data_IF_437139106148
#
_entry.id   IF_437139106148
#
_cell.length_a   1.000
_cell.length_b   1.000
_cell.length_c   1.000
_cell.angle_alpha   90.00
_cell.angle_beta   90.00
_cell.angle_gamma   90.00
#
_symmetry.space_group_name_H-M   'P 1'
#
loop_
_entity.id
_entity.type
_entity.pdbx_description
1 polymer ?
#
# COMPACT_ATOMS: atom_id res chain seq x y z
N UNK A 1 -54.27 35.88 66.24
CA UNK A 1 -54.03 35.15 66.06
C UNK A 1 -53.97 34.86 64.22
N UNK A 2 -55.24 34.30 64.31
CA UNK A 2 -55.72 34.10 63.11
C UNK A 2 -54.56 34.98 61.48
N UNK A 3 -54.87 35.92 61.85
CA UNK A 3 -54.04 37.28 60.32
C UNK A 3 -52.70 36.70 60.87
N UNK A 4 -51.60 36.22 61.51
CA UNK A 4 -50.61 35.85 61.83
C UNK A 4 -50.04 34.63 61.24
N UNK A 5 -50.99 33.49 61.55
CA UNK A 5 -51.30 32.36 60.80
C UNK A 5 -51.26 32.59 58.64
N UNK A 6 -52.16 33.51 58.60
CA UNK A 6 -52.16 33.69 57.18
C UNK A 6 -51.34 34.27 56.38
N UNK A 7 -50.99 35.05 57.41
CA UNK A 7 -49.58 35.86 56.78
C UNK A 7 -48.25 35.19 56.39
N UNK A 8 -47.61 34.30 57.82
CA UNK A 8 -46.73 33.27 57.61
C UNK A 8 -47.14 31.87 56.65
N UNK A 9 -48.59 31.30 56.50
CA UNK A 9 -48.53 30.62 55.53
C UNK A 9 -48.31 31.28 54.06
N UNK A 10 -48.84 32.61 53.52
CA UNK A 10 -49.06 33.00 52.05
C UNK A 10 -47.01 33.44 51.84
N UNK A 11 -46.50 33.65 53.29
CA UNK A 11 -44.92 34.10 52.90
C UNK A 11 -44.07 32.70 52.26
N UNK A 12 -44.79 31.75 53.82
CA UNK A 12 -44.38 30.32 53.44
C UNK A 12 -44.54 29.36 51.44
N UNK A 13 -45.36 29.82 51.53
CA UNK A 13 -45.89 29.67 49.79
C UNK A 13 -45.33 30.42 48.75
N UNK A 14 -45.16 31.56 48.99
CA UNK A 14 -44.36 32.34 48.27
C UNK A 14 -42.42 32.30 47.99
N UNK A 15 -41.76 31.44 49.31
CA UNK A 15 -40.67 30.88 49.51
C UNK A 15 -40.66 29.95 48.53
N UNK A 16 -41.69 29.00 48.49
CA UNK A 16 -41.92 27.48 48.09
C UNK A 16 -41.77 27.83 46.47
N UNK A 17 -42.59 28.65 45.93
CA UNK A 17 -42.61 28.96 44.46
C UNK A 17 -41.70 29.51 44.24
N UNK A 18 -40.60 30.52 44.97
CA UNK A 18 -39.59 31.12 44.48
C UNK A 18 -38.22 30.07 44.41
N UNK A 19 -38.22 28.96 45.38
CA UNK A 19 -37.16 28.07 45.08
C UNK A 19 -37.56 27.40 43.76
N UNK A 20 -38.61 26.69 43.49
CA UNK A 20 -39.67 25.85 42.89
C UNK A 20 -38.68 26.85 41.77
N UNK A 21 -39.12 27.99 41.38
CA UNK A 21 -38.69 28.76 40.28
C UNK A 21 -37.19 29.19 39.73
N UNK A 22 -36.20 28.81 41.04
CA UNK A 22 -35.33 28.76 40.87
C UNK A 22 -34.59 27.22 41.36
N UNK A 23 -35.40 26.31 41.17
CA UNK A 23 -34.89 24.97 40.80
C UNK A 23 -35.17 24.15 39.50
N UNK A 24 -36.52 24.96 38.91
CA UNK A 24 -37.20 25.02 37.61
C UNK A 24 -35.77 25.87 36.75
N UNK A 25 -34.98 26.98 37.17
CA UNK A 25 -33.82 27.76 36.12
C UNK A 25 -32.54 26.92 35.99
N UNK A 26 -32.56 26.08 37.47
CA UNK A 26 -30.57 25.35 37.16
C UNK A 26 -31.12 24.49 36.19
N UNK A 27 -32.48 23.41 36.27
CA UNK A 27 -32.26 22.18 35.64
C UNK A 27 -32.69 22.96 34.10
N UNK A 28 -33.07 24.18 33.83
CA UNK A 28 -32.85 24.74 32.19
C UNK A 28 -31.32 24.69 32.06
N UNK A 29 -30.72 25.22 32.83
CA UNK A 29 -28.87 25.66 32.74
C UNK A 29 -28.32 24.48 32.98
N UNK A 30 -28.66 23.32 33.50
CA UNK A 30 -27.94 22.24 33.40
C UNK A 30 -28.12 21.46 31.72
N UNK A 31 -29.46 21.53 31.24
CA UNK A 31 -29.86 20.83 30.09
C UNK A 31 -29.06 21.56 28.97
N UNK A 32 -28.63 23.05 29.21
CA UNK A 32 -28.18 23.73 27.69
C UNK A 32 -27.16 23.37 28.03
N UNK A 33 -26.20 23.55 29.48
CA UNK A 33 -24.99 22.91 29.61
C UNK A 33 -24.36 22.05 29.07
N UNK A 34 -25.12 20.70 29.30
CA UNK A 34 -25.23 19.06 28.90
C UNK A 34 -25.04 19.02 27.26
N UNK A 35 -25.96 20.03 26.35
CA UNK A 35 -26.06 20.24 25.31
C UNK A 35 -24.73 20.75 24.73
N UNK A 36 -24.25 21.86 25.51
CA UNK A 36 -23.20 22.39 25.07
C UNK A 36 -21.90 21.73 25.32
N UNK A 37 -21.79 20.57 26.31
CA UNK A 37 -20.43 19.68 26.52
C UNK A 37 -20.85 18.77 25.34
N UNK A 38 -22.23 18.07 25.06
CA UNK A 38 -22.09 17.03 24.08
C UNK A 38 -21.65 17.36 22.72
N UNK A 39 -21.90 18.52 22.26
CA UNK A 39 -21.60 19.09 20.94
C UNK A 39 -20.20 19.36 21.31
N UNK A 40 -19.78 19.96 21.92
CA UNK A 40 -18.40 20.30 21.91
C UNK A 40 -17.12 18.87 21.91
N UNK A 41 -17.71 18.08 22.46
CA UNK A 41 -17.05 16.69 22.79
C UNK A 41 -16.95 16.22 20.99
N UNK A 42 -18.72 16.11 20.77
CA UNK A 42 -18.74 15.24 19.37
C UNK A 42 -17.95 16.26 18.15
N UNK A 43 -17.49 17.58 18.51
CA UNK A 43 -16.72 18.08 17.38
C UNK A 43 -15.11 17.67 17.38
N UNK A 44 -14.68 17.73 18.95
CA UNK A 44 -13.52 17.30 18.89
C UNK A 44 -13.28 16.20 18.57
N UNK A 45 -14.04 14.99 18.86
CA UNK A 45 -13.38 13.37 18.33
C UNK A 45 -13.97 13.65 16.90
N UNK A 46 -13.95 14.06 16.02
CA UNK A 46 -14.36 14.04 14.75
C UNK A 46 -13.83 14.91 13.77
N UNK A 47 -12.77 16.09 14.99
CA UNK A 47 -11.99 16.78 13.85
C UNK A 47 -10.47 15.69 14.26
N UNK A 48 -10.36 14.87 15.44
CA UNK A 48 -9.18 14.59 16.23
C UNK A 48 -9.04 12.91 14.91
N UNK A 49 -10.24 12.64 14.60
CA UNK A 49 -10.44 11.22 13.61
C UNK A 49 -10.25 11.62 12.16
N UNK A 50 -11.05 12.68 11.48
CA UNK A 50 -10.83 12.91 10.67
C UNK A 50 -8.40 13.51 10.15
N UNK A 51 -8.22 14.34 11.02
CA UNK A 51 -6.70 14.34 11.03
C UNK A 51 -6.20 13.12 10.73
N UNK A 52 -6.45 12.28 11.80
CA UNK A 52 -6.17 11.16 11.72
C UNK A 52 -6.06 10.15 10.30
N UNK A 53 -7.24 10.16 10.18
CA UNK A 53 -7.49 9.71 8.28
C UNK A 53 -7.17 9.91 7.55
N UNK A 54 -6.54 11.28 7.30
CA UNK A 54 -5.80 12.47 6.60
C UNK A 54 -4.32 11.66 6.55
N UNK A 55 -4.31 11.79 7.53
CA UNK A 55 -2.64 11.32 7.77
C UNK A 55 -2.40 10.15 7.43
N UNK A 56 -3.28 9.17 7.80
CA UNK A 56 -2.96 7.54 7.45
C UNK A 56 -2.99 7.42 6.17
N UNK A 57 -4.34 8.12 5.15
CA UNK A 57 -4.59 8.38 3.72
C UNK A 57 -3.17 8.71 3.23
N UNK A 58 -2.16 10.17 3.66
CA UNK A 58 -0.98 10.48 3.01
C UNK A 58 -0.18 9.40 3.50
N UNK A 59 0.17 8.59 4.21
CA UNK A 59 1.02 7.76 4.89
C UNK A 59 1.08 6.75 3.72
N UNK A 60 -0.27 6.13 3.70
CA UNK A 60 -0.57 5.39 2.48
C UNK A 60 -0.13 5.84 1.01
N UNK A 61 -0.51 6.47 0.75
CA UNK A 61 -0.46 6.93 -0.65
C UNK A 61 1.58 7.31 -0.81
N UNK A 62 2.04 8.03 0.33
CA UNK A 62 3.51 7.69 0.02
C UNK A 62 4.58 6.53 0.42
N UNK A 63 3.83 5.54 0.87
CA UNK A 63 3.77 3.91 0.83
C UNK A 63 4.09 2.98 -0.05
N UNK A 64 2.76 3.44 -1.22
CA UNK A 64 2.66 3.22 -2.68
C UNK A 64 3.46 3.74 -3.87
N UNK A 65 3.43 4.76 -3.60
CA UNK A 65 4.25 5.76 -4.27
C UNK A 65 6.10 5.02 -4.00
N UNK A 66 6.61 5.24 -2.96
CA UNK A 66 7.70 4.69 -2.79
C UNK A 66 8.06 3.26 -2.93
N UNK A 67 7.13 1.96 -2.77
CA UNK A 67 7.21 0.45 -2.95
C UNK A 67 7.21 0.26 -4.41
N UNK A 68 6.27 1.48 -4.95
CA UNK A 68 6.46 1.01 -6.86
C UNK A 68 7.55 1.67 -7.33
N UNK A 69 8.84 2.35 -6.99
CA UNK A 69 9.62 3.07 -7.20
C UNK A 69 10.50 2.40 -6.99
N UNK A 70 10.44 1.39 -5.93
CA UNK A 70 11.78 0.39 -5.21
C UNK A 70 11.70 -0.91 -6.47
N UNK A 71 9.97 -1.51 -6.84
CA UNK A 71 9.91 -2.58 -7.44
C UNK A 71 10.29 -2.51 -8.84
N UNK A 72 10.13 -0.57 -9.28
CA UNK A 72 10.90 -0.57 -10.75
C UNK A 72 12.27 -0.63 -10.54
N UNK A 73 13.28 0.03 -9.36
CA UNK A 73 14.26 0.04 -9.26
C UNK A 73 14.92 -1.31 -9.35
N UNK A 74 14.19 -2.48 -8.85
CA UNK A 74 14.67 -3.41 -8.67
C UNK A 74 14.83 -4.36 -9.63
N UNK A 75 13.46 -4.58 -10.38
CA UNK A 75 12.92 -4.98 -12.24
C UNK A 75 14.27 -4.28 -13.23
N UNK A 76 14.51 -3.16 -12.83
CA UNK A 76 15.39 -2.47 -13.54
C UNK A 76 17.04 -3.15 -13.55
N UNK A 77 17.51 -3.52 -12.26
CA UNK A 77 18.22 -3.95 -11.97
C UNK A 77 18.50 -5.32 -12.41
N UNK A 78 17.56 -6.13 -11.90
CA UNK A 78 17.36 -7.19 -12.82
C UNK A 78 17.46 -7.64 -14.24
N UNK A 79 16.94 -6.66 -14.89
CA UNK A 79 17.32 -6.51 -16.60
C UNK A 79 18.52 -6.66 -16.89
N UNK A 80 19.13 -5.57 -16.24
CA UNK A 80 20.34 -4.95 -16.41
C UNK A 80 21.22 -6.40 -16.29
N UNK A 81 21.27 -6.91 -14.84
CA UNK A 81 22.58 -8.20 -14.71
C UNK A 81 21.45 -9.54 -16.25
N UNK A 82 20.49 -9.61 -16.17
CA UNK A 82 20.20 -10.44 -17.43
C UNK A 82 20.93 -10.34 -18.39
N UNK A 83 20.81 -9.00 -19.04
CA UNK A 83 21.35 -8.30 -20.53
C UNK A 83 23.31 -8.46 -20.35
N UNK A 84 23.27 -8.20 -18.97
CA UNK A 84 25.08 -8.99 -18.86
C UNK A 84 25.83 -10.25 -18.94
N UNK A 85 24.44 -11.18 -18.65
CA UNK A 85 24.75 -12.43 -18.89
C UNK A 85 24.59 -13.21 -19.84
N UNK A 86 23.60 -12.39 -20.33
CA UNK A 86 22.97 -12.84 -22.39
C UNK A 86 24.40 -12.04 -23.47
N UNK A 87 25.16 -11.25 -22.96
CA UNK A 87 26.22 -10.37 -23.72
C UNK A 87 27.32 -11.43 -23.26
N UNK A 88 27.92 -11.64 -21.98
CA UNK A 88 28.97 -12.58 -21.43
C UNK A 88 28.92 -13.98 -22.43
N UNK A 89 27.25 -14.50 -22.40
CA UNK A 89 27.31 -15.65 -23.07
C UNK A 89 27.30 -15.73 -24.55
N UNK A 90 27.20 -14.47 -25.26
CA UNK A 90 27.10 -14.60 -26.44
C UNK A 90 28.60 -14.32 -26.49
N UNK A 91 29.50 -13.59 -26.40
CA UNK A 91 31.27 -13.82 -26.26
C UNK A 91 31.28 -15.09 -25.81
N UNK A 92 31.34 -15.90 -25.02
CA UNK A 92 31.89 -16.82 -24.89
C UNK A 92 31.40 -18.38 -25.56
N UNK A 93 30.32 -17.95 -25.94
CA UNK A 93 29.90 -19.50 -27.04
C UNK A 93 30.68 -18.39 -28.58
N UNK A 94 30.58 -17.36 -28.90
CA UNK A 94 31.82 -17.29 -29.93
C UNK A 94 33.57 -18.00 -29.29
N UNK A 95 33.82 -17.59 -28.06
CA UNK A 95 34.99 -18.24 -28.13
C UNK A 95 35.54 -19.34 -28.32
N UNK A 96 34.12 -20.23 -27.70
CA UNK A 96 34.14 -21.74 -27.61
C UNK A 96 33.98 -22.27 -29.24
N UNK A 97 33.50 -21.41 -30.28
CA UNK A 97 33.38 -21.77 -31.15
C UNK A 97 34.72 -21.51 -31.93
N UNK A 98 35.66 -20.18 -31.53
CA UNK A 98 36.72 -20.47 -32.56
C UNK A 98 37.81 -21.47 -31.51
N UNK A 99 37.78 -21.26 -30.52
CA UNK A 99 38.82 -22.32 -29.76
C UNK A 99 38.48 -23.89 -30.71
N UNK A 100 37.09 -24.26 -30.20
CA UNK A 100 36.91 -25.08 -30.76
C UNK A 100 37.58 -25.83 -32.56
N UNK A 101 37.19 -24.87 -33.79
CA UNK A 101 37.79 -24.59 -34.92
C UNK A 101 39.33 -25.12 -34.82
N UNK A 102 39.72 -24.08 -33.57
CA UNK A 102 41.46 -24.33 -33.98
C UNK A 102 41.62 -25.41 -33.40
N UNK A 103 41.25 -26.27 -32.37
CA UNK A 103 41.76 -27.32 -31.90
C UNK A 103 41.59 -28.58 -33.15
N UNK A 104 40.15 -28.28 -33.60
CA UNK A 104 40.11 -29.37 -34.74
C UNK A 104 41.29 -29.19 -35.80
N UNK A 105 40.93 -28.26 -36.23
CA UNK A 105 42.18 -28.28 -37.54
C UNK A 105 43.54 -28.30 -37.21
N UNK A 106 44.08 -27.76 -35.62
CA UNK A 106 45.45 -28.09 -35.39
C UNK A 106 45.70 -29.70 -35.03
N UNK A 107 44.78 -30.64 -35.25
CA UNK A 107 44.43 -31.83 -34.90
C UNK A 107 45.47 -32.46 -35.87
N UNK A 108 46.91 -33.18 -35.90
CA UNK A 108 47.42 -34.20 -36.66
C UNK A 108 46.98 -35.53 -36.95
N UNK A 109 45.99 -36.15 -36.64
CA UNK A 109 45.51 -37.50 -36.84
C UNK A 109 44.64 -37.38 -37.54
N UNK A 110 43.71 -36.33 -37.70
CA UNK A 110 42.36 -36.44 -38.45
C UNK A 110 42.63 -35.69 -39.69
N UNK A 111 42.52 -36.57 -40.75
CA UNK A 111 42.29 -35.56 -42.11
C UNK A 111 41.81 -34.68 -42.50
N UNK A 112 41.98 -34.09 -43.03
CA UNK A 112 40.93 -32.59 -43.65
C UNK A 112 39.54 -32.63 -43.94
N UNK A 113 38.96 -33.87 -44.47
CA UNK A 113 37.66 -34.30 -44.62
C UNK A 113 36.73 -34.24 -43.13
N UNK A 114 37.28 -35.03 -42.47
CA UNK A 114 37.08 -35.26 -41.07
C UNK A 114 37.16 -34.08 -40.22
N UNK A 115 38.04 -33.17 -40.33
CA UNK A 115 38.09 -32.13 -39.69
C UNK A 115 37.04 -31.18 -39.98
N UNK A 116 36.70 -31.21 -41.61
CA UNK A 116 35.71 -30.10 -41.91
C UNK A 116 33.95 -30.32 -41.70
N UNK A 117 33.85 -32.14 -41.73
CA UNK A 117 32.87 -32.14 -40.93
C UNK A 117 32.31 -32.03 -39.47
N UNK A 118 33.69 -32.36 -38.74
CA UNK A 118 34.14 -32.14 -37.16
C UNK A 118 33.55 -30.87 -36.70
N UNK A 119 33.92 -30.02 -37.34
CA UNK A 119 34.34 -28.27 -37.04
C UNK A 119 32.92 -27.74 -37.89
N UNK A 120 31.95 -28.30 -38.47
CA UNK A 120 30.85 -27.85 -39.01
C UNK A 120 30.04 -28.38 -37.96
N UNK A 121 29.73 -29.73 -37.19
CA UNK A 121 29.11 -30.32 -36.27
C UNK A 121 29.31 -29.04 -35.13
N UNK A 122 30.67 -28.96 -34.61
CA UNK A 122 30.41 -28.37 -33.54
C UNK A 122 30.43 -26.92 -33.58
N UNK A 123 30.48 -25.98 -34.49
CA UNK A 123 29.76 -25.24 -34.72
C UNK A 123 27.89 -25.13 -34.86
N UNK A 124 27.53 -25.79 -35.32
CA UNK A 124 26.22 -26.22 -35.75
C UNK A 124 25.32 -26.54 -33.95
N UNK A 125 26.38 -27.18 -32.91
CA UNK A 125 26.01 -27.66 -31.81
C UNK A 125 25.98 -26.13 -30.94
N UNK A 126 27.11 -25.51 -31.13
CA UNK A 126 27.21 -24.34 -30.35
C UNK A 126 26.18 -23.08 -30.50
N UNK A 127 26.01 -22.61 -32.28
CA UNK A 127 24.93 -22.25 -32.45
C UNK A 127 23.09 -22.96 -32.05
N UNK A 128 23.03 -24.51 -31.80
CA UNK A 128 21.90 -24.56 -31.20
C UNK A 128 22.24 -24.47 -29.76
N UNK A 129 23.21 -24.33 -29.06
CA UNK A 129 23.16 -23.54 -27.49
C UNK A 129 23.11 -22.48 -27.69
N UNK A 130 23.26 -21.60 -28.16
CA UNK A 130 22.94 -20.01 -28.60
C UNK A 130 21.55 -19.52 -28.42
N UNK A 131 20.96 -20.57 -29.50
CA UNK A 131 19.62 -20.17 -30.04
C UNK A 131 18.40 -20.65 -28.51
N UNK A 132 19.14 -21.48 -27.78
CA UNK A 132 18.64 -22.03 -27.02
C UNK A 132 18.59 -21.08 -25.38
N UNK A 133 19.83 -20.86 -25.14
CA UNK A 133 20.15 -19.74 -24.06
C UNK A 133 19.17 -18.36 -24.43
N UNK A 134 19.38 -18.41 -25.88
CA UNK A 134 18.45 -16.63 -25.87
C UNK A 134 17.10 -17.02 -25.67
N UNK A 135 16.57 -17.98 -26.18
CA UNK A 135 15.02 -18.47 -25.71
C UNK A 135 14.85 -18.44 -24.66
N UNK A 136 15.64 -18.84 -23.76
CA UNK A 136 15.74 -18.69 -21.81
C UNK A 136 15.67 -17.59 -21.19
N UNK A 137 16.75 -16.46 -22.05
CA UNK A 137 16.98 -14.83 -21.93
C UNK A 137 15.65 -13.85 -22.23
N UNK A 138 14.61 -14.59 -23.31
CA UNK A 138 13.60 -13.84 -23.99
C UNK A 138 12.72 -14.17 -22.38
N UNK A 139 12.67 -15.91 -21.99
CA UNK A 139 11.56 -15.86 -21.61
C UNK A 139 11.84 -15.52 -20.09
N UNK A 140 12.76 -15.17 -19.46
CA UNK A 140 13.46 -14.57 -18.69
C UNK A 140 12.91 -13.07 -18.28
N UNK A 141 12.89 -12.14 -19.43
CA UNK A 141 12.76 -11.12 -19.29
C UNK A 141 11.09 -10.40 -19.76
N UNK A 142 10.23 -11.68 -19.83
CA UNK A 142 9.03 -11.72 -19.96
C UNK A 142 8.38 -11.85 -18.59
N UNK A 143 9.22 -12.71 -17.91
CA UNK A 143 8.52 -13.85 -16.42
C UNK A 143 8.89 -12.00 -15.73
N UNK A 144 10.09 -11.31 -15.58
CA UNK A 144 10.16 -10.25 -14.72
C UNK A 144 9.70 -9.03 -14.30
N UNK A 145 9.12 -9.32 -16.45
CA UNK A 145 7.94 -8.10 -16.67
C UNK A 145 6.30 -8.24 -15.77
N UNK A 146 5.92 -9.13 -16.17
CA UNK A 146 5.09 -9.76 -15.35
C UNK A 146 5.21 -9.91 -13.77
N UNK A 147 6.33 -10.38 -13.64
CA UNK A 147 6.26 -9.84 -11.58
C UNK A 147 6.31 -8.94 -11.32
N UNK A 148 6.47 -7.76 -12.23
CA UNK A 148 6.68 -6.19 -12.06
C UNK A 148 5.30 -6.13 -11.83
N UNK A 149 4.74 -6.00 -12.93
CA UNK A 149 3.07 -5.79 -12.95
C UNK A 149 2.11 -6.42 -11.50
N UNK A 150 2.29 -7.95 -11.24
CA UNK A 150 1.69 -8.46 -10.14
C UNK A 150 2.06 -8.16 -9.38
N UNK A 151 3.47 -7.21 -9.32
CA UNK A 151 3.71 -6.57 -7.57
C UNK A 151 3.26 -5.53 -7.82
N UNK A 152 3.16 -4.44 -8.44
CA UNK A 152 2.63 -3.30 -8.75
C UNK A 152 0.25 -3.69 -8.22
N UNK A 153 0.06 -4.33 -8.98
CA UNK A 153 -1.24 -4.52 -8.97
C UNK A 153 -1.78 -5.10 -7.61
N UNK A 154 -1.17 -6.02 -6.81
CA UNK A 154 -1.01 -6.38 -5.57
C UNK A 154 -1.02 -5.27 -4.37
N UNK A 155 0.06 -4.40 -4.76
CA UNK A 155 0.07 -3.05 -3.67
C UNK A 155 -0.88 -2.08 -3.73
N UNK A 156 -1.21 -2.00 -5.37
CA UNK A 156 -2.37 -1.18 -5.54
C UNK A 156 -3.89 -2.05 -5.14
N UNK A 157 -4.56 -3.37 -5.15
CA UNK A 157 -5.29 -3.61 -4.42
C UNK A 157 -4.53 -3.45 -2.94
N UNK A 158 -3.65 -3.48 -2.59
CA UNK A 158 -3.57 -3.87 -0.87
C UNK A 158 -4.12 -2.41 -0.34
N UNK A 159 -3.86 -1.24 -0.88
CA UNK A 159 -4.22 0.48 -0.96
C UNK A 159 -5.68 0.92 -0.86
N UNK A 160 -6.59 0.23 -2.00
CA UNK A 160 -7.87 0.11 -2.34
C UNK A 160 -8.51 -0.54 -1.38
N UNK A 161 -7.90 -1.51 -0.47
CA UNK A 161 -9.08 -2.01 0.62
C UNK A 161 -8.25 -1.51 1.64
N UNK A 162 -7.31 -0.58 1.99
CA UNK A 162 -7.04 0.34 2.87
C UNK A 162 -8.11 1.29 3.00
N UNK A 163 -8.26 1.87 1.65
CA UNK A 163 -8.79 3.42 1.40
C UNK A 163 -10.02 2.67 1.82
N UNK A 164 -10.75 1.67 1.28
CA UNK A 164 -12.29 1.26 1.76
C UNK A 164 -12.30 1.00 3.14
N UNK A 165 -11.46 0.77 4.09
CA UNK A 165 -11.47 0.18 5.58
C UNK A 165 -11.40 1.89 5.90
N UNK A 166 -10.45 2.77 6.04
CA UNK A 166 -10.48 3.99 6.15
C UNK A 166 -11.91 4.53 6.18
N UNK A 167 -12.15 4.71 4.62
CA UNK A 167 -14.16 5.14 4.97
C UNK A 167 -14.82 4.24 5.76
N UNK A 168 -14.71 3.49 6.21
CA UNK A 168 -16.10 2.33 7.09
C UNK A 168 -15.42 3.02 8.50
N UNK A 169 -14.32 3.34 8.38
CA UNK A 169 -13.90 3.70 9.78
C UNK A 169 -14.50 5.42 9.90
N UNK A 170 -14.58 6.27 9.51
CA UNK A 170 -15.09 6.74 8.87
C UNK A 170 -16.65 7.59 9.22
N UNK A 171 -17.59 6.59 8.33
CA UNK A 171 -18.89 6.27 8.42
C UNK A 171 -19.18 5.82 10.00
N UNK A 172 -18.15 4.98 10.54
CA UNK A 172 -18.55 4.34 11.67
C UNK A 172 -18.65 5.45 13.41
N UNK A 173 -17.22 6.42 12.90
CA UNK A 173 -17.04 7.93 13.69
C UNK A 173 -18.19 8.39 13.81
N UNK A 174 -18.92 8.89 12.49
CA UNK A 174 -20.16 10.16 12.13
C UNK A 174 -21.66 9.05 12.92
N UNK A 175 -21.26 7.76 12.83
CA UNK A 175 -22.56 7.42 13.17
C UNK A 175 -22.59 7.20 14.93
N UNK A 176 -21.06 7.37 15.56
CA UNK A 176 -21.04 7.46 17.17
C UNK A 176 -21.15 8.61 17.28
N UNK A 177 -20.56 9.73 16.47
CA UNK A 177 -21.01 11.27 16.98
C UNK A 177 -22.39 11.45 16.84
N UNK A 178 -23.37 11.07 16.11
CA UNK A 178 -24.19 11.12 15.98
C UNK A 178 -25.33 10.83 16.88
N UNK A 179 -24.83 9.49 17.30
CA UNK A 179 -25.23 9.03 18.89
C UNK A 179 -25.35 9.70 19.91
N UNK A 180 -24.08 10.30 19.94
CA UNK A 180 -23.52 11.65 21.55
C UNK A 180 -24.35 12.90 21.14
N UNK A 181 -24.83 13.27 20.17
CA UNK A 181 -25.69 14.82 20.01
C UNK A 181 -27.06 14.30 20.29
N UNK A 182 -27.54 12.87 19.76
CA UNK A 182 -28.95 12.26 20.25
C UNK A 182 -29.39 11.64 21.52
#
# INVERSE_FOLDING_TARGET
>A
MINNIIKTTRKIQSNVLFYQKQYDELIQNIEVKKREIQSEASLKINDSILQNEISALEELSKVETESNALVDKFTSMNKTVLNFTHDANEVMIDLLKEQAIQSINNNKILDEENKLALSQKATHDLENLQDRLDRIFKSGELRWDEMNETSKNNLKKVSENLEELVSKTGDFTEEVSQKLIY
#
